data_IF_334255637862
#
_entry.id   IF_334255637862
#
_cell.length_a   1.000
_cell.length_b   1.000
_cell.length_c   1.000
_cell.angle_alpha   90.00
_cell.angle_beta   90.00
_cell.angle_gamma   90.00
#
_symmetry.space_group_name_H-M   'P 1'
#
loop_
_entity.id
_entity.type
_entity.pdbx_description
1 polymer ?
#
# COMPACT_ATOMS: atom_id res chain seq x y z
N UNK A 1 -9.14 -0.95 37.52
CA UNK A 1 -10.11 -0.23 38.40
C UNK A 1 -9.16 -0.40 39.44
N UNK A 2 -8.65 0.44 39.79
CA UNK A 2 -6.61 0.48 40.87
C UNK A 2 -6.90 1.27 41.30
N UNK A 3 -7.25 0.84 42.71
CA UNK A 3 -7.35 1.54 44.23
C UNK A 3 -6.64 0.99 45.15
N UNK A 4 -5.89 -0.39 45.37
CA UNK A 4 -5.55 -1.22 46.10
C UNK A 4 -4.17 -1.60 45.69
N UNK A 5 -3.75 -1.52 44.35
CA UNK A 5 -2.72 -1.89 42.96
C UNK A 5 -2.61 -1.09 42.54
N UNK A 6 -1.49 -0.95 41.65
CA UNK A 6 -0.79 -0.01 40.67
C UNK A 6 -0.24 1.45 41.39
N UNK A 7 -0.42 2.49 40.76
CA UNK A 7 0.23 3.89 40.77
C UNK A 7 -0.80 5.14 41.37
N UNK A 8 -1.08 4.21 42.09
CA UNK A 8 -2.42 5.15 42.85
C UNK A 8 -2.35 5.71 44.33
N UNK A 9 -2.66 6.69 45.00
CA UNK A 9 -2.21 7.21 46.41
C UNK A 9 -3.51 6.72 46.79
N UNK A 10 -3.55 5.96 48.44
CA UNK A 10 -4.87 5.41 48.73
C UNK A 10 -5.08 5.75 50.16
N UNK A 11 -6.07 6.34 50.98
CA UNK A 11 -5.99 6.77 51.69
C UNK A 11 -7.49 6.06 52.73
N UNK A 12 -6.71 5.04 53.60
CA UNK A 12 -7.85 4.51 54.69
C UNK A 12 -8.69 5.50 56.00
N UNK A 13 -9.61 5.56 55.86
CA UNK A 13 -10.17 6.03 57.02
C UNK A 13 -11.06 5.00 58.12
N UNK A 14 -10.65 4.49 59.20
CA UNK A 14 -11.06 4.04 59.64
C UNK A 14 -12.15 4.43 61.22
N UNK A 15 -13.29 4.13 61.01
CA UNK A 15 -14.30 4.80 62.14
C UNK A 15 -14.58 3.81 63.50
N UNK A 16 -14.10 3.36 64.78
CA UNK A 16 -14.95 2.93 65.51
C UNK A 16 -15.54 3.43 66.61
N UNK A 17 -15.87 2.83 67.42
CA UNK A 17 -16.68 3.32 69.09
C UNK A 17 -15.97 3.29 69.70
N UNK A 18 -15.55 4.27 71.02
CA UNK A 18 -14.99 3.64 72.14
C UNK A 18 -16.09 2.61 73.15
N UNK A 19 -17.17 2.12 72.78
CA UNK A 19 -17.70 1.69 73.57
C UNK A 19 -17.17 -0.02 74.00
N UNK A 20 -17.37 -0.67 75.04
CA UNK A 20 -17.05 -2.01 75.53
C UNK A 20 -17.99 -3.13 74.78
N UNK A 21 -19.05 -2.60 74.40
CA UNK A 21 -19.79 -3.49 73.60
C UNK A 21 -19.06 -3.75 72.04
N UNK A 22 -18.67 -2.81 71.97
CA UNK A 22 -18.01 -3.03 70.42
C UNK A 22 -16.83 -3.03 70.48
N UNK A 23 -15.69 -3.49 71.17
CA UNK A 23 -14.36 -3.70 71.53
C UNK A 23 -13.92 -4.90 70.42
N UNK A 24 -14.62 -6.16 70.90
CA UNK A 24 -14.44 -6.91 69.73
C UNK A 24 -14.42 -6.54 68.11
N UNK A 25 -14.95 -6.39 67.26
CA UNK A 25 -14.98 -5.60 66.39
C UNK A 25 -14.84 -4.22 65.71
N UNK A 26 -14.28 -3.43 67.19
CA UNK A 26 -13.29 -2.70 67.11
C UNK A 26 -11.65 -3.00 66.62
N UNK A 27 -11.39 -4.33 67.61
CA UNK A 27 -10.03 -5.12 67.98
C UNK A 27 -10.36 -5.86 66.05
N UNK A 28 -10.93 -6.48 65.77
CA UNK A 28 -11.06 -6.85 63.58
C UNK A 28 -10.71 -5.81 63.35
N UNK A 29 -11.23 -4.64 63.24
CA UNK A 29 -11.29 -3.67 62.02
C UNK A 29 -9.85 -2.65 62.19
N UNK A 30 -9.25 -2.52 63.45
CA UNK A 30 -7.97 -2.03 63.82
C UNK A 30 -7.01 -3.16 63.17
N UNK A 31 -7.34 -4.88 63.11
CA UNK A 31 -6.73 -5.44 62.64
C UNK A 31 -5.83 -5.17 61.35
N UNK A 32 -7.44 -5.17 60.45
CA UNK A 32 -7.81 -5.19 59.18
C UNK A 32 -6.57 -3.93 58.58
N UNK A 33 -7.50 -2.86 59.67
CA UNK A 33 -6.45 -1.51 58.84
C UNK A 33 -4.57 -1.62 59.50
N UNK A 34 -4.19 -1.82 59.99
CA UNK A 34 -2.97 -2.35 60.34
C UNK A 34 -2.37 -3.74 59.04
N UNK A 35 -3.22 -4.44 59.09
CA UNK A 35 -2.67 -5.35 57.56
C UNK A 35 -2.86 -4.05 55.90
N UNK A 36 -3.89 -3.45 55.88
CA UNK A 36 -4.06 -2.72 54.79
C UNK A 36 -2.62 -1.58 54.69
N UNK A 37 -2.42 -1.08 55.78
CA UNK A 37 -1.29 -0.31 56.45
C UNK A 37 0.38 -0.71 55.34
N UNK A 38 0.44 -2.56 55.59
CA UNK A 38 1.41 -2.61 55.01
C UNK A 38 1.32 -2.96 53.31
N UNK A 39 0.56 -2.60 52.81
CA UNK A 39 0.63 -2.92 51.32
C UNK A 39 1.15 -1.69 50.61
N UNK A 40 2.28 -2.31 50.17
CA UNK A 40 3.21 -1.29 49.48
C UNK A 40 2.41 -0.87 47.91
N UNK A 41 1.65 0.00 47.95
CA UNK A 41 1.41 0.74 47.07
C UNK A 41 3.01 1.56 46.37
N UNK A 42 2.93 1.63 44.87
CA UNK A 42 4.03 1.69 44.31
C UNK A 42 4.07 3.12 44.03
N UNK A 43 4.79 3.89 43.55
CA UNK A 43 4.72 5.70 43.52
C UNK A 43 3.72 5.49 42.90
N UNK A 44 3.26 6.43 43.02
CA UNK A 44 2.13 7.52 42.59
C UNK A 44 2.45 8.16 41.09
N UNK A 45 2.12 7.18 39.66
CA UNK A 45 2.47 8.07 38.36
C UNK A 45 1.58 9.05 38.16
N UNK A 46 1.80 10.78 37.88
CA UNK A 46 0.84 11.35 37.07
C UNK A 46 0.11 10.75 36.14
N UNK A 47 -0.79 10.56 35.84
CA UNK A 47 -1.19 10.34 34.51
C UNK A 47 -0.99 10.89 33.04
N UNK A 48 0.16 11.58 32.92
CA UNK A 48 1.10 12.11 32.23
C UNK A 48 1.32 11.06 30.52
N UNK A 49 1.48 9.91 30.47
CA UNK A 49 1.68 9.77 29.79
C UNK A 49 0.33 9.03 29.12
N UNK A 50 -0.87 9.38 29.48
CA UNK A 50 -1.95 9.20 29.00
C UNK A 50 -2.57 10.84 27.96
N UNK A 51 -2.11 11.72 28.31
CA UNK A 51 -1.97 13.20 27.74
C UNK A 51 -1.05 13.08 26.73
N UNK A 52 0.12 12.76 26.99
CA UNK A 52 0.97 12.33 25.64
C UNK A 52 0.46 11.59 24.64
N UNK A 53 0.13 10.84 24.73
CA UNK A 53 -0.54 9.44 24.05
C UNK A 53 -1.81 10.25 23.27
N UNK A 54 -2.68 11.07 23.89
CA UNK A 54 -3.71 11.31 23.21
C UNK A 54 -3.20 12.45 21.95
N UNK A 55 -2.13 13.38 22.72
CA UNK A 55 -1.54 14.50 21.65
C UNK A 55 -0.50 13.79 20.15
N UNK A 56 0.26 12.70 20.79
CA UNK A 56 0.89 12.52 19.77
C UNK A 56 -0.37 11.07 18.91
N UNK A 57 -1.53 10.99 19.05
CA UNK A 57 -2.67 10.18 18.14
C UNK A 57 -2.96 11.43 17.41
N UNK A 58 -3.31 12.47 18.31
CA UNK A 58 -3.92 13.69 16.74
C UNK A 58 -2.84 14.05 16.37
N UNK A 59 -1.18 13.86 16.47
CA UNK A 59 -0.06 14.32 15.56
C UNK A 59 -0.41 13.20 14.15
N UNK A 60 -0.07 12.25 14.76
CA UNK A 60 -0.32 10.92 13.92
C UNK A 60 -1.51 11.17 12.87
N UNK A 61 -2.95 11.36 13.22
CA UNK A 61 -4.33 11.42 12.57
C UNK A 61 -3.73 12.70 11.36
N UNK A 62 -3.69 13.70 11.82
CA UNK A 62 -2.92 14.51 11.32
C UNK A 62 -1.84 14.06 9.96
N UNK A 63 -0.83 13.39 9.91
CA UNK A 63 -0.18 13.09 9.45
C UNK A 63 -0.81 11.97 8.53
N UNK A 64 -1.11 10.74 8.84
CA UNK A 64 -2.06 9.77 8.17
C UNK A 64 -2.81 10.86 7.08
N UNK A 65 -3.31 11.55 7.53
CA UNK A 65 -4.18 12.23 6.20
C UNK A 65 -3.40 12.82 5.65
N UNK A 66 -2.20 13.45 5.91
CA UNK A 66 -1.62 14.43 4.68
C UNK A 66 -0.83 13.51 4.23
N UNK A 67 -0.50 12.28 4.69
CA UNK A 67 -0.10 11.17 3.62
C UNK A 67 -0.46 10.43 2.82
N UNK A 68 -1.97 10.49 3.08
CA UNK A 68 -2.70 9.78 2.23
C UNK A 68 -3.54 10.94 1.45
N UNK A 69 -3.50 12.18 1.79
CA UNK A 69 -3.50 12.80 0.68
C UNK A 69 -2.61 13.37 -0.80
N UNK A 70 -1.29 13.39 0.06
CA UNK A 70 -0.22 13.26 -1.04
C UNK A 70 -0.45 11.92 -1.77
N UNK A 71 -0.46 10.84 -1.48
CA UNK A 71 -0.55 9.48 -2.31
C UNK A 71 -1.78 9.80 -3.03
N UNK A 72 -3.17 9.81 -2.94
CA UNK A 72 -3.79 10.61 -3.82
C UNK A 72 -3.41 10.63 -4.93
N UNK A 73 -3.01 11.74 -5.10
CA UNK A 73 -1.81 12.83 -5.61
C UNK A 73 -1.31 11.96 -6.82
N UNK A 74 -0.27 11.50 -5.92
CA UNK A 74 0.46 10.28 -6.83
C UNK A 74 -0.12 9.65 -7.55
N UNK A 75 -1.03 8.83 -7.03
CA UNK A 75 -1.50 7.61 -7.81
C UNK A 75 -2.32 8.27 -8.60
N UNK A 76 -3.27 9.35 -8.61
CA UNK A 76 -4.05 9.99 -10.00
C UNK A 76 -3.04 10.18 -10.85
N UNK A 77 -1.67 10.76 -10.82
CA UNK A 77 -0.49 11.11 -11.65
C UNK A 77 -0.02 9.75 -12.31
N UNK A 78 0.18 8.90 -11.60
CA UNK A 78 0.60 7.51 -12.03
C UNK A 78 -0.35 6.61 -13.25
N UNK A 79 -1.79 7.10 -12.90
CA UNK A 79 -2.83 6.03 -13.11
C UNK A 79 -2.89 7.04 -14.68
N UNK A 80 -3.06 8.42 -14.75
CA UNK A 80 -2.47 9.17 -16.00
C UNK A 80 -1.33 8.85 -16.80
N UNK A 81 -0.03 8.98 -16.75
CA UNK A 81 1.10 8.17 -16.93
C UNK A 81 1.10 6.77 -17.53
N UNK A 82 0.04 5.75 -16.88
CA UNK A 82 0.11 4.56 -17.33
C UNK A 82 -1.16 4.67 -18.37
N UNK A 83 -1.93 5.41 -18.39
CA UNK A 83 -3.04 5.34 -19.64
C UNK A 83 -1.90 6.00 -20.76
N UNK A 84 -1.46 6.90 -20.53
CA UNK A 84 -0.51 7.19 -21.72
C UNK A 84 0.22 6.57 -22.55
N UNK A 85 1.19 5.69 -21.26
CA UNK A 85 1.99 4.87 -21.81
C UNK A 85 1.10 3.43 -22.64
N UNK A 86 -0.27 3.19 -22.40
CA UNK A 86 -1.00 1.92 -23.11
C UNK A 86 -1.38 2.42 -23.88
N UNK A 87 -1.73 3.88 -24.20
CA UNK A 87 -2.22 4.42 -25.77
C UNK A 87 -1.07 4.53 -26.74
N UNK A 88 0.04 5.05 -26.12
CA UNK A 88 1.35 4.82 -26.87
C UNK A 88 2.06 3.74 -27.42
N UNK A 89 1.83 2.32 -26.69
CA UNK A 89 1.48 1.19 -26.97
C UNK A 89 0.86 0.29 -28.40
N UNK A 90 -0.42 1.05 -27.86
CA UNK A 90 -1.39 0.44 -29.21
C UNK A 90 -1.45 1.17 -30.48
N UNK A 91 -0.68 2.63 -30.51
CA UNK A 91 -0.70 3.38 -31.64
C UNK A 91 0.91 2.64 -32.32
N UNK A 92 1.94 2.35 -31.57
CA UNK A 92 2.77 1.49 -32.14
C UNK A 92 2.90 0.10 -32.65
N UNK A 93 1.83 -0.14 -31.63
CA UNK A 93 1.54 -1.75 -32.63
C UNK A 93 0.67 -1.52 -33.99
N UNK A 94 -0.08 -0.79 -33.66
CA UNK A 94 -0.87 -0.42 -35.26
C UNK A 94 -0.03 0.18 -36.47
N UNK A 95 0.61 0.85 -35.69
CA UNK A 95 1.87 1.49 -36.97
C UNK A 95 2.87 -0.15 -37.36
N UNK A 96 3.19 -0.51 -36.26
CA UNK A 96 4.05 -1.97 -36.85
C UNK A 96 3.04 -2.71 -37.86
N UNK A 97 1.77 -3.28 -37.93
CA UNK A 97 0.61 -3.62 -38.50
C UNK A 97 0.98 -3.36 -40.23
N UNK A 98 0.48 -1.89 -39.63
CA UNK A 98 0.56 -0.85 -41.34
C UNK A 98 1.88 -1.45 -41.91
N UNK A 99 3.47 -1.05 -42.03
CA UNK A 99 4.73 -0.86 -42.11
C UNK A 99 4.67 -2.56 -42.44
N UNK A 100 4.16 -3.28 -42.01
CA UNK A 100 4.19 -4.94 -42.71
C UNK A 100 3.36 -5.37 -43.34
N UNK A 101 2.15 -5.09 -43.58
CA UNK A 101 1.12 -4.83 -44.68
C UNK A 101 1.72 -3.99 -46.04
N UNK A 102 2.16 -2.85 -45.74
CA UNK A 102 2.81 -2.23 -47.00
C UNK A 102 4.15 -2.43 -47.81
N UNK A 103 4.86 -3.63 -47.12
CA UNK A 103 6.28 -3.80 -46.97
C UNK A 103 5.71 -5.38 -47.61
N UNK A 104 4.87 -6.10 -47.74
CA UNK A 104 4.28 -7.55 -48.27
C UNK A 104 3.68 -7.29 -49.34
N UNK A 105 2.85 -5.58 -49.38
CA UNK A 105 2.56 -5.52 -51.11
C UNK A 105 3.84 -5.12 -51.89
N UNK A 106 4.36 -4.20 -51.37
CA UNK A 106 5.57 -3.76 -51.78
C UNK A 106 6.67 -4.82 -52.54
N UNK A 107 6.98 -5.84 -51.29
CA UNK A 107 7.37 -7.40 -51.92
C UNK A 107 6.90 -8.12 -53.24
N UNK A 108 5.67 -8.38 -52.92
CA UNK A 108 4.34 -9.28 -53.59
C UNK A 108 4.73 -8.61 -55.37
N UNK A 109 4.24 -7.48 -55.65
CA UNK A 109 4.63 -6.25 -56.68
C UNK A 109 6.09 -6.63 -57.45
N UNK A 110 6.56 -6.76 -56.85
CA UNK A 110 8.18 -6.77 -56.77
C UNK A 110 9.10 -8.16 -57.52
N UNK A 111 7.95 -8.85 -56.91
CA UNK A 111 8.31 -10.17 -57.38
C UNK A 111 7.55 -10.52 -58.27
N UNK A 112 6.58 -10.18 -58.73
CA UNK A 112 5.43 -10.70 -60.00
C UNK A 112 6.50 -10.03 -61.25
N UNK A 113 7.09 -8.50 -61.17
CA UNK A 113 7.41 -8.26 -62.11
C UNK A 113 8.29 -8.65 -62.79
N UNK A 114 9.69 -9.17 -61.34
CA UNK A 114 10.70 -10.19 -61.26
C UNK A 114 10.48 -11.26 -62.21
N UNK A 115 9.16 -11.86 -62.28
CA UNK A 115 9.07 -13.24 -62.46
C UNK A 115 7.95 -12.94 -64.10
N UNK A 116 7.64 -12.16 -64.74
CA UNK A 116 7.45 -11.96 -65.58
C UNK A 116 8.47 -11.30 -66.44
N UNK A 117 9.20 -10.56 -65.94
CA UNK A 117 10.66 -10.13 -66.71
C UNK A 117 11.73 -11.84 -67.11
N UNK A 118 11.75 -12.62 -66.11
CA UNK A 118 12.59 -13.64 -66.61
C UNK A 118 11.76 -14.45 -67.40
N UNK A 119 10.65 -15.00 -67.24
CA UNK A 119 10.15 -15.35 -68.37
C UNK A 119 10.00 -14.86 -69.94
N UNK A 120 9.89 -13.31 -69.70
CA UNK A 120 9.74 -13.00 -71.45
C UNK A 120 11.30 -12.97 -71.38
N UNK A 121 12.31 -12.81 -70.68
CA UNK A 121 14.06 -13.41 -71.22
C UNK A 121 14.09 -14.72 -72.03
N UNK A 122 13.42 -15.95 -71.35
CA UNK A 122 13.26 -16.83 -71.96
C UNK A 122 12.63 -17.29 -72.86
N UNK A 123 11.73 -16.40 -73.05
CA UNK A 123 10.91 -16.68 -74.51
C UNK A 123 11.76 -16.17 -75.43
N UNK A 124 11.99 -15.23 -75.43
CA UNK A 124 13.35 -14.51 -75.82
C UNK A 124 14.64 -15.38 -76.44
N UNK A 125 15.26 -15.73 -75.81
CA UNK A 125 16.23 -16.47 -76.23
C UNK A 125 15.41 -18.16 -76.51
N UNK A 126 14.60 -18.63 -76.32
CA UNK A 126 13.99 -19.93 -76.91
C UNK A 126 13.81 -19.03 -78.63
N UNK A 127 13.36 -18.14 -79.12
CA UNK A 127 12.80 -17.40 -79.62
C UNK A 127 14.34 -16.89 -80.85
N UNK A 128 15.35 -17.01 -80.24
CA UNK A 128 16.81 -16.46 -80.97
C UNK A 128 17.45 -17.87 -81.36
N UNK A 129 16.67 -19.00 -80.26
CA UNK A 129 17.56 -20.39 -81.03
C UNK A 129 16.62 -20.94 -81.52
N UNK A 130 15.42 -20.78 -82.10
CA UNK A 130 15.15 -21.06 -83.04
C UNK A 130 14.96 -20.01 -84.70
N UNK A 131 15.58 -19.35 -84.27
CA UNK A 131 16.24 -18.51 -85.79
C UNK A 131 17.48 -18.59 -86.41
N UNK A 132 18.16 -19.15 -85.07
CA UNK A 132 19.40 -19.55 -85.35
C UNK A 132 19.31 -21.11 -85.80
N UNK A 133 18.94 -21.52 -85.71
CA UNK A 133 18.14 -23.46 -86.12
C UNK A 133 17.77 -22.90 -88.29
N UNK A 134 17.50 -22.12 -88.70
CA UNK A 134 17.04 -21.91 -90.28
C UNK A 134 18.63 -21.73 -90.75
#
# INVERSE_FOLDING_TARGET
KDCIGGSSRTMMVVTVSPGSDSAHETLCTLEFATRARRIKLGSAKRNIVNKNNEERIKKLERDVKYLNGAKSKSDEALCSLRNKYKRAQEQLESLKQSKTNDKMSSSDSRRSLHEMSTKYNEEREIMLKKIERY
#
